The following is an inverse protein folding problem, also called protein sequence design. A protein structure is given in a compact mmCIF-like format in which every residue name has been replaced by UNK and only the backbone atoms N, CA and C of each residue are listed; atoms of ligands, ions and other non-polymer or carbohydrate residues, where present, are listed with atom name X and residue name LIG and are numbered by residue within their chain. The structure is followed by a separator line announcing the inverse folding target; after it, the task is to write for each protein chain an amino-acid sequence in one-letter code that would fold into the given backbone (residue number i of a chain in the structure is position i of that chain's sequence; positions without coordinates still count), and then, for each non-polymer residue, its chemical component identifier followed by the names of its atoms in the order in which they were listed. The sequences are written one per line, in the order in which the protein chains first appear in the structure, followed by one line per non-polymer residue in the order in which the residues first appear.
data_IF_598917758891
#
_entry.id   IF_598917758891
#
_cell.length_a   1.000
_cell.length_b   1.000
_cell.length_c   1.000
_cell.angle_alpha   90.00
_cell.angle_beta   90.00
_cell.angle_gamma   90.00
#
_symmetry.space_group_name_H-M   'P 1'
#
loop_
_entity.id
_entity.type
_entity.pdbx_description
1 polymer ?
#
# COMPACT_ATOMS: atom_id res chain seq x y z
N UNK A 1 -26.96 32.69 81.13
CA UNK A 1 -26.08 33.30 80.39
C UNK A 1 -24.53 32.96 80.57
N UNK A 2 -23.69 31.91 79.82
CA UNK A 2 -22.14 31.66 79.71
C UNK A 2 -22.27 29.80 79.91
N UNK A 3 -22.28 29.26 78.75
CA UNK A 3 -20.83 28.87 78.76
C UNK A 3 -20.71 27.42 78.86
N UNK A 4 -20.92 26.43 78.45
CA UNK A 4 -19.91 24.98 78.74
C UNK A 4 -19.11 24.75 77.48
N UNK A 5 -18.15 24.36 77.96
CA UNK A 5 -17.29 23.82 76.87
C UNK A 5 -17.36 22.16 76.93
N UNK A 6 -17.30 21.17 76.11
CA UNK A 6 -17.04 20.08 75.89
C UNK A 6 -16.09 19.58 75.27
N UNK A 7 -14.88 19.10 75.64
CA UNK A 7 -13.86 18.62 75.01
C UNK A 7 -13.97 16.82 75.35
N UNK A 8 -13.98 16.34 74.43
CA UNK A 8 -13.13 15.24 73.60
C UNK A 8 -13.00 13.82 74.94
N UNK A 9 -13.32 12.74 74.76
CA UNK A 9 -12.87 11.60 74.37
C UNK A 9 -13.33 10.28 73.59
N UNK A 10 -12.31 9.76 73.23
CA UNK A 10 -11.80 8.87 71.95
C UNK A 10 -12.54 7.75 71.80
N UNK A 11 -12.81 6.87 71.34
CA UNK A 11 -13.21 5.33 71.24
C UNK A 11 -12.46 5.37 69.66
N UNK A 12 -11.23 5.15 69.46
CA UNK A 12 -10.74 4.41 68.58
C UNK A 12 -11.44 2.75 67.72
N UNK A 13 -12.14 2.71 66.71
CA UNK A 13 -12.00 0.43 66.75
C UNK A 13 -10.83 0.50 65.87
N UNK A 14 -10.03 -0.77 66.40
CA UNK A 14 -8.72 -1.36 66.12
C UNK A 14 -9.30 -2.00 64.99
N UNK A 15 -8.66 -1.61 63.78
CA UNK A 15 -8.56 -2.42 62.45
C UNK A 15 -7.28 -3.19 62.48
N UNK A 16 -7.78 -3.88 62.80
CA UNK A 16 -6.87 -5.42 62.59
C UNK A 16 -6.66 -5.32 60.60
N UNK A 17 -5.69 -5.03 60.76
CA UNK A 17 -4.94 -5.25 59.11
C UNK A 17 -4.71 -6.47 58.81
N UNK A 18 -5.01 -7.29 58.75
CA UNK A 18 -5.01 -8.56 57.60
C UNK A 18 -3.67 -8.37 56.55
N UNK A 19 -2.49 -8.49 56.63
CA UNK A 19 -1.35 -8.28 55.58
C UNK A 19 -1.47 -9.73 54.93
N UNK A 20 -2.55 -9.50 53.98
CA UNK A 20 -2.77 -10.64 52.67
C UNK A 20 -1.57 -10.58 51.59
N UNK A 21 -0.48 -11.42 52.11
CA UNK A 21 0.16 -11.34 50.70
C UNK A 21 -0.49 -11.73 49.04
N UNK A 22 -0.56 -10.73 48.45
CA UNK A 22 -1.23 -10.52 47.27
C UNK A 22 -0.06 -11.08 46.17
N UNK A 23 0.12 -12.36 45.74
CA UNK A 23 1.11 -12.23 44.29
C UNK A 23 0.45 -11.64 43.73
N UNK A 24 0.99 -10.84 42.73
CA UNK A 24 0.73 -10.46 41.69
C UNK A 24 1.27 -11.10 40.54
N UNK A 25 0.25 -12.32 39.95
CA UNK A 25 0.68 -13.09 38.31
C UNK A 25 1.42 -11.48 37.79
N UNK A 26 2.59 -11.32 36.93
CA UNK A 26 3.01 -10.73 36.29
C UNK A 26 2.69 -11.45 35.25
N UNK A 27 1.31 -11.42 34.85
CA UNK A 27 0.65 -11.38 32.93
C UNK A 27 1.99 -10.94 32.25
N UNK A 28 3.08 -11.53 31.83
CA UNK A 28 3.61 -11.52 30.48
C UNK A 28 2.76 -11.41 29.58
N UNK A 29 2.10 -10.67 29.28
CA UNK A 29 1.72 -9.68 27.77
C UNK A 29 2.99 -9.44 27.42
N UNK A 30 3.89 -10.29 26.66
CA UNK A 30 4.95 -10.36 25.24
C UNK A 30 3.77 -9.27 24.58
N UNK A 31 4.01 -7.75 24.97
CA UNK A 31 3.24 -6.98 24.27
C UNK A 31 4.02 -6.99 22.66
N UNK A 32 3.63 -8.29 22.27
CA UNK A 32 4.29 -8.22 20.50
C UNK A 32 3.54 -6.75 20.03
N UNK A 33 4.44 -6.36 19.91
CA UNK A 33 4.16 -4.80 18.77
C UNK A 33 4.48 -5.15 17.81
N UNK A 34 3.11 -5.10 17.33
CA UNK A 34 2.38 -5.75 15.94
C UNK A 34 3.17 -4.56 15.45
N UNK A 35 4.01 -4.88 14.73
CA UNK A 35 4.67 -3.47 13.42
C UNK A 35 3.44 -3.07 12.70
N UNK A 36 4.11 -1.71 13.00
CA UNK A 36 2.64 -0.68 12.66
C UNK A 36 2.51 -0.68 11.10
N UNK A 37 1.49 -0.68 10.88
CA UNK A 37 1.21 -0.79 8.80
C UNK A 37 1.92 0.75 8.83
N UNK A 38 2.70 1.21 7.62
CA UNK A 38 3.13 2.40 7.24
C UNK A 38 2.55 2.92 5.86
N UNK A 39 1.61 2.37 5.36
CA UNK A 39 0.68 3.13 4.29
C UNK A 39 1.29 2.79 2.78
N UNK A 40 2.64 1.92 2.84
CA UNK A 40 3.68 1.79 1.77
C UNK A 40 3.09 1.30 0.12
N UNK A 41 2.37 0.14 1.06
CA UNK A 41 1.67 -0.76 0.47
C UNK A 41 0.41 -1.02 0.11
N UNK A 42 -0.54 -1.13 -0.47
CA UNK A 42 -2.28 -1.80 -1.15
C UNK A 42 -2.01 -2.94 -0.11
N UNK A 43 -1.44 -4.05 -0.83
CA UNK A 43 -1.22 -5.40 -0.72
C UNK A 43 -0.08 -5.94 0.69
N UNK A 44 0.05 -6.31 1.11
CA UNK A 44 0.99 -6.76 2.36
C UNK A 44 1.41 -8.20 2.08
N UNK A 45 0.65 -9.28 1.51
CA UNK A 45 0.90 -10.58 1.18
C UNK A 45 1.21 -11.49 2.91
N UNK A 46 2.00 -11.66 3.43
CA UNK A 46 2.59 -12.35 4.69
C UNK A 46 2.74 -11.19 5.57
N UNK A 47 2.65 -10.11 5.36
CA UNK A 47 2.51 -9.29 6.30
C UNK A 47 0.97 -8.61 6.73
N UNK A 48 0.28 -9.65 6.23
CA UNK A 48 -1.07 -9.13 6.43
C UNK A 48 -1.65 -8.80 8.23
N UNK A 49 -1.35 -9.50 8.86
CA UNK A 49 -1.58 -8.82 10.48
C UNK A 49 -1.63 -7.48 10.89
N UNK A 50 -0.66 -6.38 9.93
CA UNK A 50 -0.55 -4.92 10.02
C UNK A 50 -1.61 -4.46 9.40
N UNK A 51 -3.02 -4.69 8.88
CA UNK A 51 -3.94 -4.39 8.43
C UNK A 51 -4.96 -4.14 9.66
N UNK A 52 -4.30 -4.45 11.07
CA UNK A 52 -5.10 -4.50 12.22
C UNK A 52 -5.47 -3.57 12.73
N UNK A 53 -6.49 -2.64 12.36
CA UNK A 53 -7.01 -1.03 12.81
C UNK A 53 -7.06 -0.37 11.20
N UNK A 54 -6.95 -0.79 9.88
CA UNK A 54 -6.85 0.00 9.18
C UNK A 54 -8.10 -0.25 8.56
N UNK A 55 -8.73 0.70 7.48
CA UNK A 55 -10.06 0.62 6.81
C UNK A 55 -9.96 0.35 5.31
N UNK A 56 -10.39 -0.74 5.08
CA UNK A 56 -10.44 -0.99 3.54
C UNK A 56 -11.52 -0.77 2.67
N UNK A 57 -11.73 -0.24 1.80
CA UNK A 57 -12.27 0.46 0.58
C UNK A 57 -12.60 -1.29 -0.39
N UNK A 58 -13.80 -1.27 -0.54
CA UNK A 58 -13.89 -2.53 -1.31
C UNK A 58 -14.51 -2.19 -2.88
N UNK A 59 -13.28 -2.48 -3.63
CA UNK A 59 -12.56 -1.97 -4.93
C UNK A 59 -14.12 -2.25 -6.04
N UNK A 60 -14.97 -1.22 -6.48
CA UNK A 60 -15.78 -1.70 -7.59
C UNK A 60 -15.12 -2.50 -8.74
N UNK A 61 -15.99 -3.18 -9.32
CA UNK A 61 -15.32 -3.87 -11.05
C UNK A 61 -16.03 -3.42 -12.11
N UNK A 62 -15.29 -3.56 -13.15
CA UNK A 62 -15.83 -3.27 -14.58
C UNK A 62 -17.25 -3.91 -14.70
N UNK A 63 -18.19 -3.28 -15.32
CA UNK A 63 -19.46 -3.79 -15.65
C UNK A 63 -19.50 -5.28 -16.08
N UNK A 64 -18.54 -5.83 -17.15
CA UNK A 64 -18.75 -6.96 -17.48
C UNK A 64 -18.10 -8.01 -16.60
N UNK A 65 -17.62 -7.69 -15.64
CA UNK A 65 -17.14 -8.49 -14.32
C UNK A 65 -18.41 -8.84 -13.22
N UNK A 66 -19.12 -7.84 -13.42
CA UNK A 66 -19.89 -7.60 -11.95
C UNK A 66 -20.81 -9.07 -11.81
N UNK A 67 -21.24 -9.69 -13.04
CA UNK A 67 -21.67 -10.98 -13.16
C UNK A 67 -20.96 -12.29 -11.74
N UNK A 68 -19.28 -11.72 -11.67
CA UNK A 68 -19.01 -12.30 -11.34
C UNK A 68 -18.72 -12.83 -9.76
N UNK A 69 -19.39 -11.16 -9.06
CA UNK A 69 -19.47 -11.21 -7.24
C UNK A 69 -17.78 -10.62 -7.05
N UNK A 70 -18.12 -11.57 -5.56
CA UNK A 70 -16.14 -11.75 -5.29
C UNK A 70 -16.17 -12.44 -4.13
N UNK A 71 -14.94 -13.11 -4.49
CA UNK A 71 -14.68 -14.39 -3.21
C UNK A 71 -14.51 -13.76 -2.08
N UNK A 72 -14.46 -14.47 -1.59
CA UNK A 72 -13.85 -14.85 0.14
C UNK A 72 -14.71 -14.15 1.02
N UNK A 73 -15.68 -13.22 0.97
CA UNK A 73 -16.43 -12.60 2.11
C UNK A 73 -17.98 -13.72 2.54
N UNK A 74 -17.42 -14.04 4.09
CA UNK A 74 -17.54 -15.25 4.74
C UNK A 74 -18.39 -14.58 5.81
N UNK A 75 -19.21 -15.35 6.05
CA UNK A 75 -20.28 -15.14 7.77
C UNK A 75 -19.87 -16.54 8.57
N UNK A 76 -20.29 -16.29 9.94
CA UNK A 76 -20.76 -17.86 10.13
C UNK A 76 -21.74 -17.90 10.49
N UNK A 77 -22.52 -18.75 10.34
CA UNK A 77 -23.69 -19.82 10.30
C UNK A 77 -23.91 -21.17 11.16
N UNK A 78 -24.19 -21.46 12.27
CA UNK A 78 -23.77 -22.62 13.42
C UNK A 78 -22.13 -23.07 13.21
N UNK A 79 -21.47 -22.14 13.69
CA UNK A 79 -20.04 -22.29 13.86
C UNK A 79 -19.68 -22.91 12.34
N UNK A 80 -20.32 -22.57 11.33
CA UNK A 80 -19.36 -22.99 9.61
C UNK A 80 -19.63 -21.82 9.13
N UNK A 81 -18.29 -21.27 8.45
CA UNK A 81 -18.41 -20.72 7.42
C UNK A 81 -19.23 -20.93 6.54
N UNK A 82 -20.35 -19.43 6.01
CA UNK A 82 -21.00 -19.51 4.61
C UNK A 82 -20.83 -18.06 3.78
N UNK A 83 -21.04 -18.03 2.20
CA UNK A 83 -20.74 -16.99 1.83
C UNK A 83 -21.42 -15.84 2.27
N UNK A 84 -20.76 -14.80 2.38
CA UNK A 84 -22.20 -13.71 2.71
C UNK A 84 -22.89 -13.03 1.36
N UNK A 85 -24.14 -12.58 1.37
CA UNK A 85 -24.83 -12.28 0.30
C UNK A 85 -24.44 -13.46 -0.87
N UNK A 86 -24.72 -14.71 -1.00
CA UNK A 86 -24.46 -15.24 -2.33
C UNK A 86 -25.91 -15.09 -3.07
N UNK A 87 -25.22 -15.44 -4.43
CA UNK A 87 -26.47 -15.02 -5.65
C UNK A 87 -27.71 -16.15 -5.51
N UNK A 88 -27.09 -17.39 -5.31
CA UNK A 88 -27.98 -18.90 -4.25
C UNK A 88 -27.44 -19.47 -3.68
N UNK A 89 -28.84 -20.32 -2.78
CA UNK A 89 -27.90 -21.13 -1.90
C UNK A 89 -25.92 -22.20 -2.31
N UNK A 90 -26.05 -22.04 -3.40
CA UNK A 90 -24.84 -23.07 -4.16
C UNK A 90 -24.00 -21.92 -4.60
N UNK A 91 -23.80 -20.79 -4.31
CA UNK A 91 -22.63 -19.53 -5.12
C UNK A 91 -21.81 -19.93 -4.12
N UNK A 92 -20.46 -19.69 -4.43
CA UNK A 92 -19.75 -19.80 -3.52
C UNK A 92 -19.26 -17.76 -3.57
N UNK A 93 -19.76 -16.92 -4.48
CA UNK A 93 -19.32 -15.91 -4.40
C UNK A 93 -20.37 -15.08 -3.51
N UNK A 94 -20.08 -14.02 -3.13
CA UNK A 94 -21.02 -12.71 -2.93
C UNK A 94 -21.41 -11.63 -3.84
N UNK A 95 -22.09 -11.66 -3.72
CA UNK A 95 -22.95 -10.65 -4.97
C UNK A 95 -22.41 -9.12 -5.04
N UNK A 96 -22.25 -8.74 -5.79
CA UNK A 96 -21.60 -7.29 -6.57
C UNK A 96 -22.35 -6.58 -5.68
N UNK A 97 -23.55 -6.23 -6.02
CA UNK A 97 -23.95 -5.05 -5.33
C UNK A 97 -24.29 -4.77 -4.12
N UNK A 98 -23.97 -6.11 -2.85
CA UNK A 98 -24.15 -6.11 -1.72
C UNK A 98 -22.96 -5.68 -0.73
N UNK A 99 -22.04 -5.04 -1.71
CA UNK A 99 -20.20 -5.38 -1.11
C UNK A 99 -19.73 -3.97 -1.84
N UNK A 100 -19.89 -4.06 -3.15
CA UNK A 100 -18.76 -3.03 -3.87
C UNK A 100 -19.17 -1.09 -3.46
N UNK A 101 -17.80 -1.39 -3.39
CA UNK A 101 -17.59 0.62 -2.93
C UNK A 101 -18.14 0.43 -1.22
N UNK A 102 -18.27 -0.45 -0.42
CA UNK A 102 -18.31 -0.47 0.73
C UNK A 102 -16.89 -0.23 2.14
N UNK A 103 -16.91 0.32 3.24
CA UNK A 103 -16.20 0.39 3.71
C UNK A 103 -16.08 -0.71 4.99
N UNK A 104 -14.86 -1.12 5.01
CA UNK A 104 -14.64 -2.01 6.27
C UNK A 104 -13.82 -1.89 7.09
N UNK A 105 -13.68 -1.69 8.82
CA UNK A 105 -12.65 -1.76 9.62
C UNK A 105 -11.74 -3.44 9.57
N UNK A 106 -10.90 -3.07 9.65
CA UNK A 106 -10.09 -4.28 10.03
C UNK A 106 -9.64 -4.67 11.87
N UNK A 107 -10.64 -5.14 12.42
CA UNK A 107 -11.37 -5.30 14.08
C UNK A 107 -9.61 -6.73 14.43
N UNK A 108 -10.00 -7.54 13.62
CA UNK A 108 -9.06 -8.62 14.17
C UNK A 108 -8.48 -9.17 12.73
N UNK A 109 -7.29 -9.83 13.14
CA UNK A 109 -6.42 -11.04 12.22
C UNK A 109 -6.23 -12.27 12.50
N UNK A 110 -6.44 -13.72 11.62
CA UNK A 110 -5.99 -14.27 12.56
C UNK A 110 -4.49 -14.97 12.67
N UNK A 111 -4.23 -15.55 13.71
CA UNK A 111 -2.98 -15.44 14.52
C UNK A 111 -3.00 -15.42 15.91
N UNK A 112 -3.13 -16.50 17.08
CA UNK A 112 -1.81 -17.62 17.21
C UNK A 112 -2.29 -19.23 17.19
N UNK A 113 -1.13 -19.93 16.94
CA UNK A 113 -0.84 -21.43 16.39
C UNK A 113 -1.49 -22.26 16.92
N UNK A 114 -2.99 -22.11 17.54
CA UNK A 114 -3.46 -23.21 18.32
C UNK A 114 -5.75 -23.09 17.53
N UNK A 115 -5.41 -23.83 16.59
CA UNK A 115 -6.80 -24.13 15.92
C UNK A 115 -6.23 -24.80 14.58
N UNK A 116 -6.10 -25.64 13.82
CA UNK A 116 -6.35 -26.33 13.12
C UNK A 116 -7.19 -26.31 11.60
N UNK A 117 -7.15 -24.78 11.43
CA UNK A 117 -7.93 -24.32 9.87
C UNK A 117 -6.96 -23.63 9.29
N UNK A 118 -6.56 -24.02 8.02
CA UNK A 118 -5.56 -23.59 7.36
C UNK A 118 -5.69 -22.49 6.80
N UNK A 119 -6.19 -21.85 6.90
CA UNK A 119 -7.14 -20.51 6.20
C UNK A 119 -6.45 -18.78 7.17
N UNK A 120 -5.66 -18.35 6.83
CA UNK A 120 -5.49 -16.94 6.83
C UNK A 120 -6.73 -16.04 6.74
N UNK A 121 -7.14 -15.56 7.89
CA UNK A 121 -8.34 -14.40 7.52
C UNK A 121 -8.13 -13.03 8.32
N UNK A 122 -9.39 -12.10 7.31
CA UNK A 122 -9.35 -10.92 8.47
C UNK A 122 -11.04 -10.66 8.86
N UNK A 123 -10.72 -10.21 10.06
CA UNK A 123 -12.33 -10.03 10.51
C UNK A 123 -12.45 -8.70 10.13
N UNK A 124 -13.78 -8.22 9.91
CA UNK A 124 -14.03 -6.96 9.04
C UNK A 124 -15.61 -6.61 9.68
N UNK A 125 -15.25 -5.34 10.03
CA UNK A 125 -16.56 -4.60 10.62
C UNK A 125 -16.59 -3.57 9.76
N UNK A 126 -18.42 -3.79 8.81
CA UNK A 126 -18.44 -3.35 7.66
C UNK A 126 -19.33 -1.69 8.98
N UNK A 127 -18.25 -0.54 8.00
CA UNK A 127 -18.81 1.11 8.42
C UNK A 127 -20.38 1.30 7.94
N UNK A 128 -21.11 0.47 7.31
CA UNK A 128 -22.28 0.75 7.27
C UNK A 128 -23.40 0.41 7.73
N UNK A 129 -23.59 -1.15 8.88
CA UNK A 129 -23.81 -1.50 9.30
C UNK A 129 -23.93 -2.23 10.77
N UNK A 130 -22.16 -1.91 10.88
CA UNK A 130 -21.91 -2.94 12.03
C UNK A 130 -21.82 -4.43 11.64
N UNK A 131 -21.59 -4.47 10.49
CA UNK A 131 -22.06 -6.19 10.53
C UNK A 131 -21.23 -6.86 10.71
N UNK A 132 -20.13 -8.24 11.04
CA UNK A 132 -19.04 -8.48 11.26
C UNK A 132 -18.77 -9.60 9.74
N UNK A 133 -18.06 -9.57 9.18
CA UNK A 133 -17.41 -10.42 8.21
C UNK A 133 -16.19 -10.97 8.61
N UNK A 134 -15.75 -12.38 7.43
CA UNK A 134 -14.94 -12.79 7.67
C UNK A 134 -14.13 -13.04 6.00
N UNK A 135 -13.19 -12.10 5.60
CA UNK A 135 -12.56 -12.12 4.76
C UNK A 135 -11.54 -13.62 4.74
N UNK A 136 -11.76 -14.11 3.67
CA UNK A 136 -10.49 -15.66 3.44
C UNK A 136 -9.36 -14.82 2.85
N UNK A 137 -7.85 -14.55 3.32
CA UNK A 137 -7.06 -13.93 2.85
C UNK A 137 -5.85 -14.79 2.26
N UNK A 138 -5.73 -14.54 0.99
CA UNK A 138 -4.59 -15.41 0.37
C UNK A 138 -3.17 -14.09 0.50
N UNK A 139 -2.50 -14.55 1.17
CA UNK A 139 -0.97 -13.86 1.12
C UNK A 139 -0.31 -14.04 -0.14
N UNK A 140 -0.69 -14.57 -1.28
CA UNK A 140 0.21 -15.06 -2.57
C UNK A 140 -0.03 -13.89 -3.66
N UNK A 141 -1.30 -13.97 -3.65
CA UNK A 141 -1.85 -13.25 -4.93
C UNK A 141 -2.96 -11.79 -4.71
N UNK A 142 -1.93 -10.89 -5.26
CA UNK A 142 -2.81 -9.69 -4.82
C UNK A 142 -4.18 -9.38 -5.74
N UNK A 143 -3.96 -10.27 -6.36
CA UNK A 143 -5.08 -9.73 -7.47
C UNK A 143 -6.52 -10.73 -6.37
N UNK A 144 -6.03 -11.65 -5.55
CA UNK A 144 -7.10 -12.09 -4.59
C UNK A 144 -7.97 -11.12 -3.62
N UNK A 145 -7.25 -10.03 -3.37
CA UNK A 145 -7.20 -8.90 -2.39
C UNK A 145 -8.09 -7.80 -3.32
N UNK A 146 -9.67 -7.49 -2.37
CA UNK A 146 -10.34 -6.53 -3.59
C UNK A 146 -10.45 -5.34 -3.36
N UNK A 147 -9.58 -4.84 -2.19
CA UNK A 147 -9.30 -3.60 -1.08
C UNK A 147 -8.39 -2.88 -1.61
N UNK A 148 -8.94 -1.56 -1.61
CA UNK A 148 -8.20 -0.35 -1.69
C UNK A 148 -8.05 -0.01 0.26
N UNK A 149 -6.83 -0.22 0.63
CA UNK A 149 -6.63 0.25 1.89
C UNK A 149 -6.42 1.88 1.98
N UNK A 150 -7.55 2.55 3.04
CA UNK A 150 -7.75 3.93 2.81
C UNK A 150 -6.39 4.40 3.12
N UNK A 151 -5.64 4.25 4.07
CA UNK A 151 -4.42 4.50 4.54
C UNK A 151 -3.63 5.19 3.54
N UNK A 152 -3.18 3.79 2.30
CA UNK A 152 -2.60 4.08 1.64
C UNK A 152 -2.75 4.65 0.70
N UNK A 153 -3.99 4.82 0.06
CA UNK A 153 -4.61 6.28 -1.00
C UNK A 153 -4.44 7.36 -0.50
N UNK A 154 -4.77 7.67 1.42
CA UNK A 154 -4.41 9.02 1.63
C UNK A 154 -2.97 9.56 1.66
N UNK A 155 -1.77 8.32 1.47
CA UNK A 155 -0.71 8.84 1.23
C UNK A 155 -0.41 9.07 0.31
N UNK A 156 -0.82 8.23 -0.31
CA UNK A 156 -0.89 8.39 -2.62
C UNK A 156 -1.26 10.09 -2.59
N UNK A 157 -2.19 10.44 -1.75
CA UNK A 157 -2.83 11.66 -2.17
C UNK A 157 -1.92 12.93 -1.58
N UNK A 158 -1.21 12.60 -0.58
CA UNK A 158 -0.17 13.56 0.02
C UNK A 158 1.18 13.57 -0.99
N UNK A 159 1.55 12.59 -1.40
CA UNK A 159 2.69 12.23 -2.05
C UNK A 159 2.36 13.18 -3.42
N UNK A 160 1.55 12.92 -3.67
CA UNK A 160 1.21 12.97 -5.59
C UNK A 160 0.76 14.26 -6.04
N UNK A 161 -0.17 14.32 -4.75
CA UNK A 161 -1.77 15.48 -5.50
C UNK A 161 -0.71 17.05 -5.05
N UNK A 162 -0.92 17.73 -6.47
CA UNK A 162 -1.07 19.43 -6.24
C UNK A 162 0.68 19.94 -6.35
N UNK A 163 1.34 18.69 -7.34
CA UNK A 163 2.14 18.89 -7.07
C UNK A 163 2.97 18.78 -9.03
N UNK A 164 4.06 19.19 -8.86
CA UNK A 164 4.47 19.16 -10.41
C UNK A 164 5.59 17.85 -10.56
N UNK A 165 5.17 16.97 -11.71
CA UNK A 165 5.59 15.54 -11.71
C UNK A 165 6.49 15.82 -12.90
N UNK A 166 7.77 14.78 -13.45
CA UNK A 166 7.88 14.19 -14.62
C UNK A 166 7.64 12.88 -14.36
N UNK A 167 7.21 12.77 -15.74
CA UNK A 167 6.68 11.26 -16.02
C UNK A 167 7.23 11.06 -17.28
N UNK A 168 8.55 10.13 -17.46
CA UNK A 168 9.12 9.22 -17.88
C UNK A 168 8.00 7.92 -18.85
N UNK A 169 7.27 8.53 -19.06
CA UNK A 169 5.87 7.68 -19.85
C UNK A 169 5.85 8.67 -21.27
N UNK A 170 5.81 8.07 -22.08
CA UNK A 170 4.97 8.62 -23.54
C UNK A 170 3.84 7.35 -23.87
N UNK A 171 2.87 8.37 -24.19
CA UNK A 171 1.45 7.04 -24.62
C UNK A 171 0.89 8.04 -25.67
N UNK A 172 0.50 7.58 -27.04
CA UNK A 172 -0.40 8.27 -27.96
C UNK A 172 -1.97 8.05 -27.89
N UNK A 173 -2.27 7.28 -26.61
CA UNK A 173 -3.68 6.34 -26.52
C UNK A 173 -4.10 7.17 -25.16
N UNK A 174 -4.04 8.27 -24.45
CA UNK A 174 -4.10 8.68 -23.47
C UNK A 174 -5.80 9.03 -23.94
N UNK A 175 -6.44 9.94 -22.84
CA UNK A 175 -7.66 10.45 -23.68
C UNK A 175 -7.99 11.82 -22.43
N UNK A 176 -8.47 13.32 -23.33
CA UNK A 176 -9.03 14.57 -22.55
C UNK A 176 -10.18 14.03 -21.61
N UNK A 177 -10.15 13.81 -20.13
CA UNK A 177 -11.52 13.26 -19.59
C UNK A 177 -12.33 14.50 -19.74
N UNK A 178 -12.87 15.68 -20.10
CA UNK A 178 -13.35 15.95 -20.55
C UNK A 178 -14.02 16.34 -21.79
N UNK A 179 -13.33 16.54 -23.02
CA UNK A 179 -13.83 16.08 -24.47
C UNK A 179 -14.12 14.56 -24.69
N UNK A 180 -13.04 13.76 -24.48
CA UNK A 180 -13.03 12.24 -24.79
C UNK A 180 -12.53 11.99 -25.93
N UNK A 181 -11.61 12.77 -26.30
CA UNK A 181 -10.49 13.42 -27.77
C UNK A 181 -9.07 12.61 -27.37
N UNK A 182 -8.57 11.73 -27.80
CA UNK A 182 -7.00 11.69 -28.25
C UNK A 182 -6.19 12.46 -27.90
N UNK A 183 -4.86 12.39 -26.68
CA UNK A 183 -4.08 13.37 -26.49
C UNK A 183 -3.10 11.97 -26.57
N UNK A 184 -1.98 12.80 -27.68
CA UNK A 184 -0.42 12.18 -27.45
C UNK A 184 0.17 12.90 -26.56
N UNK A 185 0.54 12.10 -25.51
CA UNK A 185 1.41 12.42 -23.82
C UNK A 185 2.79 11.98 -24.21
N UNK A 186 3.56 13.12 -23.96
CA UNK A 186 4.98 12.95 -23.67
C UNK A 186 5.74 12.61 -22.97
N UNK A 187 6.85 12.26 -22.91
CA UNK A 187 7.88 12.59 -21.87
C UNK A 187 7.92 14.40 -21.15
N UNK A 188 7.48 13.98 -20.15
CA UNK A 188 7.94 15.98 -19.46
C UNK A 188 6.94 15.59 -18.31
N UNK A 189 7.03 17.06 -17.67
CA UNK A 189 6.42 17.30 -16.83
C UNK A 189 5.07 17.65 -17.01
N UNK A 190 4.08 17.38 -15.64
CA UNK A 190 3.02 17.50 -15.42
C UNK A 190 2.71 18.05 -14.19
N UNK A 191 1.14 18.40 -14.27
CA UNK A 191 0.97 19.01 -12.79
C UNK A 191 0.06 18.22 -12.61
N UNK A 192 0.09 17.41 -10.97
CA UNK A 192 -1.15 16.73 -10.63
C UNK A 192 -2.19 17.08 -10.22
N UNK A 193 -3.09 17.08 -10.50
CA UNK A 193 -4.26 17.78 -9.55
C UNK A 193 -4.94 16.82 -8.36
N UNK A 194 -4.86 15.47 -8.74
CA UNK A 194 -5.47 14.63 -7.31
C UNK A 194 -4.74 13.27 -7.88
N UNK A 195 -5.21 12.19 -6.72
CA UNK A 195 -5.15 11.09 -6.84
C UNK A 195 -6.51 10.56 -6.94
N UNK A 196 -6.78 9.85 -7.63
CA UNK A 196 -8.37 9.40 -8.28
C UNK A 196 -8.22 7.97 -8.27
N UNK A 197 -9.19 7.40 -8.72
CA UNK A 197 -9.80 5.84 -9.61
C UNK A 197 -10.32 5.91 -10.17
N UNK A 198 -10.11 5.28 -11.47
CA UNK A 198 -10.89 5.32 -12.86
C UNK A 198 -12.09 4.60 -12.81
N UNK A 199 -13.03 4.89 -13.56
CA UNK A 199 -13.95 4.64 -13.40
C UNK A 199 -14.66 3.63 -14.16
N UNK A 200 -13.59 3.20 -14.90
CA UNK A 200 -14.00 1.75 -15.88
C UNK A 200 -13.17 0.55 -15.79
N UNK A 201 -11.64 0.64 -14.90
CA UNK A 201 -11.36 -0.49 -14.52
C UNK A 201 -10.80 -0.13 -13.30
N UNK A 202 -11.13 0.84 -12.15
CA UNK A 202 -11.15 0.87 -10.91
C UNK A 202 -9.40 0.89 -10.54
N UNK A 203 -8.74 1.23 -11.26
CA UNK A 203 -7.31 1.34 -10.85
C UNK A 203 -7.04 3.05 -10.50
N UNK A 204 -6.18 3.04 -8.81
CA UNK A 204 -5.67 4.08 -9.03
C UNK A 204 -4.46 5.10 -10.14
N UNK A 205 -5.38 5.94 -10.41
CA UNK A 205 -3.98 6.90 -11.10
C UNK A 205 -4.56 8.10 -10.45
N UNK A 206 -2.99 9.15 -10.95
CA UNK A 206 -2.95 10.18 -10.98
C UNK A 206 -3.79 10.77 -12.26
N UNK A 207 -4.44 12.00 -11.40
CA UNK A 207 -4.95 12.82 -12.42
C UNK A 207 -4.09 13.98 -12.89
N UNK A 208 -3.60 14.08 -14.28
CA UNK A 208 -2.25 14.89 -14.36
C UNK A 208 -3.19 15.98 -15.49
N UNK A 209 -2.13 17.53 -15.64
CA UNK A 209 -3.00 18.14 -16.39
C UNK A 209 -1.40 18.80 -17.41
N UNK A 210 -1.85 18.39 -18.83
CA UNK A 210 -1.15 18.97 -19.92
C UNK A 210 -0.80 20.56 -20.07
N UNK A 211 -0.07 21.09 -20.63
CA UNK A 211 0.26 22.71 -20.35
C UNK A 211 -0.97 23.40 -21.00
N UNK A 212 -1.86 22.52 -21.64
CA UNK A 212 -2.42 23.42 -22.13
C UNK A 212 -3.94 23.31 -21.36
N UNK A 213 -3.91 22.51 -20.29
CA UNK A 213 -4.50 22.49 -19.06
C UNK A 213 -6.08 21.22 -19.38
N UNK A 214 -5.53 20.69 -20.63
CA UNK A 214 -6.37 19.30 -20.63
C UNK A 214 -5.96 18.26 -19.38
N UNK A 215 -6.73 17.63 -19.38
CA UNK A 215 -7.04 16.33 -18.04
C UNK A 215 -6.55 14.79 -18.71
N UNK A 216 -6.15 14.55 -17.94
CA UNK A 216 -5.92 12.77 -18.61
C UNK A 216 -5.24 11.80 -16.83
N UNK A 217 -5.88 10.12 -16.91
CA UNK A 217 -5.68 9.68 -16.11
C UNK A 217 -3.94 8.92 -16.56
N UNK A 218 -3.02 9.03 -15.19
CA UNK A 218 -1.60 8.42 -15.34
C UNK A 218 -2.13 7.05 -14.20
N UNK A 219 -1.92 5.55 -14.70
CA UNK A 219 -2.54 5.04 -14.19
C UNK A 219 -0.63 4.74 -12.69
N UNK A 220 -0.74 4.18 -11.27
CA UNK A 220 0.41 4.38 -11.07
C UNK A 220 0.04 2.46 -11.15
N UNK A 221 0.95 2.07 -11.79
CA UNK A 221 1.52 0.72 -12.09
C UNK A 221 2.36 0.49 -10.55
N UNK A 222 2.62 -0.63 -9.85
CA UNK A 222 3.71 -1.11 -8.78
C UNK A 222 5.05 -0.93 -9.97
N UNK A 223 5.82 0.11 -9.29
CA UNK A 223 7.28 1.01 -10.49
C UNK A 223 8.06 -0.35 -9.99
N UNK A 224 7.74 -1.20 -9.73
CA UNK A 224 9.02 -2.40 -9.20
C UNK A 224 10.02 -3.08 -10.35
N UNK A 225 9.59 -2.44 -11.46
CA UNK A 225 10.62 -2.90 -13.44
C UNK A 225 11.37 -1.44 -13.18
N UNK A 226 11.47 -0.35 -12.92
CA UNK A 226 12.07 0.63 -13.55
C UNK A 226 12.04 2.25 -12.32
N UNK A 227 12.89 2.54 -12.37
CA UNK A 227 13.54 3.57 -11.09
C UNK A 227 13.04 4.76 -11.55
N UNK A 228 12.99 5.02 -12.97
CA UNK A 228 12.90 6.65 -13.07
C UNK A 228 11.32 6.53 -14.15
N UNK A 229 10.17 6.19 -13.28
CA UNK A 229 8.75 6.00 -14.13
C UNK A 229 7.82 7.44 -13.85
N UNK A 230 8.46 7.57 -12.62
CA UNK A 230 7.76 9.19 -12.06
C UNK A 230 9.22 9.73 -10.92
N UNK A 231 9.11 10.78 -10.85
CA UNK A 231 9.58 11.35 -9.60
C UNK A 231 9.33 12.74 -9.85
N UNK A 232 9.75 14.22 -8.80
CA UNK A 232 9.36 15.28 -8.73
C UNK A 232 10.21 16.06 -9.83
N UNK A 233 9.61 16.86 -10.35
CA UNK A 233 10.21 17.88 -11.09
C UNK A 233 11.21 18.25 -11.02
N UNK A 234 11.83 18.59 -9.66
CA UNK A 234 12.61 19.25 -8.92
C UNK A 234 14.08 18.51 -9.31
N UNK A 235 13.77 16.92 -8.70
CA UNK A 235 14.53 15.97 -8.80
C UNK A 235 14.95 15.47 -10.23
N UNK A 236 14.30 15.85 -11.06
CA UNK A 236 14.55 15.78 -12.79
C UNK A 236 15.61 16.66 -13.33
N UNK A 237 14.93 18.14 -12.76
CA UNK A 237 16.05 18.79 -13.36
C UNK A 237 16.97 18.89 -12.74
N UNK A 238 17.91 18.23 -11.44
CA UNK A 238 18.57 18.20 -10.53
C UNK A 238 19.16 17.16 -10.98
N UNK A 239 19.06 16.09 -11.38
CA UNK A 239 19.48 14.46 -12.40
C UNK A 239 19.70 15.58 -13.80
N UNK A 240 19.19 16.12 -14.53
CA UNK A 240 19.49 16.68 -15.71
C UNK A 240 20.96 17.53 -15.76
N UNK A 241 21.17 18.39 -14.72
CA UNK A 241 22.07 18.89 -14.81
C UNK A 241 23.47 18.61 -13.97
N UNK A 242 22.90 17.47 -13.15
CA UNK A 242 24.36 16.94 -12.99
C UNK A 242 24.69 15.61 -13.87
N UNK A 243 24.10 15.45 -14.51
CA UNK A 243 24.14 13.89 -15.80
C UNK A 243 24.49 14.89 -17.10
N UNK A 244 24.18 16.14 -17.41
CA UNK A 244 24.06 16.46 -18.95
C UNK A 244 23.41 15.70 -19.34
N UNK A 245 22.35 16.65 -20.28
CA UNK A 245 21.11 16.21 -21.41
C UNK A 245 21.41 14.86 -21.82
N UNK A 246 22.55 14.69 -22.58
CA UNK A 246 22.71 13.31 -23.43
C UNK A 246 22.36 11.99 -22.90
N UNK A 247 23.37 12.16 -21.28
CA UNK A 247 23.36 10.63 -20.74
C UNK A 247 21.66 11.11 -19.99
N UNK A 248 21.27 12.24 -19.19
CA UNK A 248 20.01 11.78 -19.05
C UNK A 248 19.00 11.49 -19.91
N UNK A 249 18.99 11.92 -20.94
CA UNK A 249 18.16 11.40 -21.85
C UNK A 249 18.15 9.40 -22.38
N UNK A 250 19.42 9.50 -22.45
CA UNK A 250 19.71 7.83 -22.62
C UNK A 250 19.06 7.00 -21.08
N UNK A 251 19.56 7.60 -20.19
CA UNK A 251 18.99 7.08 -18.96
C UNK A 251 17.03 7.04 -19.15
N UNK A 252 16.68 8.07 -19.33
CA UNK A 252 14.76 8.20 -19.48
C UNK A 252 14.78 7.26 -20.58
N UNK A 253 15.18 6.74 -21.63
CA UNK A 253 15.02 5.95 -22.76
C UNK A 253 16.00 4.50 -22.55
N UNK A 254 16.51 4.24 -21.11
CA UNK A 254 16.73 2.85 -20.79
C UNK A 254 17.70 2.08 -21.23
N UNK A 255 18.61 3.15 -21.88
CA UNK A 255 20.18 2.84 -22.16
C UNK A 255 21.36 2.94 -21.65
N UNK A 256 21.90 1.95 -21.71
CA UNK A 256 23.61 2.39 -21.12
C UNK A 256 24.40 3.17 -21.98
N UNK A 257 25.10 3.48 -21.86
CA UNK A 257 26.42 4.30 -21.91
C UNK A 257 27.92 4.11 -21.81
N UNK A 258 28.77 3.58 -22.16
CA UNK A 258 30.18 3.27 -21.26
C UNK A 258 30.19 4.62 -21.30
N UNK A 259 30.78 4.81 -19.52
CA UNK A 259 30.93 5.96 -19.16
C UNK A 259 30.27 6.37 -18.19
N UNK A 260 29.46 5.54 -18.16
CA UNK A 260 27.69 5.78 -17.44
C UNK A 260 28.48 5.57 -15.73
N UNK A 261 28.31 6.49 -14.87
CA UNK A 261 28.51 6.19 -13.49
C UNK A 261 27.61 4.87 -12.73
N UNK A 262 27.81 4.54 -11.94
CA UNK A 262 26.78 3.34 -11.19
C UNK A 262 25.45 4.06 -10.78
N UNK A 263 25.26 5.40 -10.68
CA UNK A 263 23.95 6.06 -9.98
C UNK A 263 23.49 5.90 -11.53
N UNK A 264 23.56 6.51 -12.70
CA UNK A 264 23.25 6.43 -13.71
C UNK A 264 23.02 5.23 -14.27
N UNK A 265 23.57 4.13 -14.57
CA UNK A 265 23.11 2.72 -14.79
C UNK A 265 22.11 2.13 -13.74
N UNK A 266 22.16 2.16 -12.36
CA UNK A 266 20.94 2.00 -11.52
C UNK A 266 19.75 2.77 -11.93
N UNK A 267 19.71 3.92 -12.24
CA UNK A 267 18.73 4.94 -12.65
C UNK A 267 18.17 4.48 -14.13
N UNK A 268 18.79 3.75 -14.77
CA UNK A 268 18.20 3.68 -16.23
C UNK A 268 18.12 2.18 -16.37
N UNK A 269 18.26 1.10 -15.73
CA UNK A 269 17.96 -0.38 -15.40
C UNK A 269 17.77 -0.68 -13.83
N UNK A 270 17.72 -0.11 -13.11
CA UNK A 270 17.14 -0.64 -11.61
C UNK A 270 18.75 -0.79 -10.94
N UNK A 271 18.20 -1.93 -10.09
CA UNK A 271 19.24 -2.30 -9.19
C UNK A 271 19.86 -3.86 -9.83
N UNK A 272 21.20 -4.33 -9.81
CA UNK A 272 21.29 -5.15 -10.12
C UNK A 272 20.95 -6.33 -9.26
N UNK A 273 21.00 -7.54 -9.77
CA UNK A 273 21.09 -9.02 -8.92
C UNK A 273 21.90 -8.93 -8.05
N UNK A 274 23.27 -8.74 -8.67
CA UNK A 274 24.61 -8.90 -7.48
C UNK A 274 25.61 -8.30 -8.14
N UNK A 275 26.48 -7.95 -7.50
CA UNK A 275 27.27 -7.38 -7.71
C UNK A 275 28.47 -8.04 -6.96
N UNK A 276 29.71 -7.95 -7.95
CA UNK A 276 30.84 -8.89 -7.54
C UNK A 276 32.09 -7.52 -7.74
N UNK A 277 32.56 -7.49 -6.63
CA UNK A 277 33.37 -6.31 -6.29
C UNK A 277 34.51 -6.92 -6.18
N UNK A 278 35.81 -5.71 -6.82
CA UNK A 278 37.48 -5.90 -6.64
C UNK A 278 38.19 -4.63 -6.51
N UNK A 279 39.06 -4.86 -6.25
CA UNK A 279 39.94 -3.15 -6.07
C UNK A 279 39.57 -2.26 -6.73
N UNK A 280 39.44 -2.33 -8.29
CA UNK A 280 38.93 -1.37 -9.38
C UNK A 280 38.29 -1.80 -10.17
N UNK A 281 37.57 -2.60 -10.22
CA UNK A 281 37.08 -3.55 -10.90
C UNK A 281 35.55 -4.24 -10.48
N UNK A 282 34.75 -3.71 -11.24
CA UNK A 282 33.28 -4.20 -10.47
C UNK A 282 32.36 -5.26 -11.71
N UNK A 283 31.76 -6.13 -11.22
CA UNK A 283 30.99 -7.21 -12.54
C UNK A 283 29.66 -6.76 -11.87
N UNK A 284 28.64 -6.63 -12.44
CA UNK A 284 27.22 -6.13 -12.19
C UNK A 284 26.48 -7.48 -12.78
N UNK A 285 25.36 -7.83 -11.79
CA UNK A 285 24.67 -9.15 -12.89
C UNK A 285 23.23 -8.81 -13.25
N UNK A 286 22.85 -8.68 -13.97
CA UNK A 286 21.52 -8.41 -14.82
C UNK A 286 20.85 -9.85 -14.99
N UNK A 287 19.91 -10.00 -14.97
CA UNK A 287 18.92 -11.19 -15.47
C UNK A 287 19.84 -12.04 -16.71
N UNK A 288 19.94 -10.81 -17.79
CA UNK A 288 20.37 -11.97 -19.01
C UNK A 288 21.94 -10.90 -19.70
N UNK A 289 22.61 -10.10 -18.57
CA UNK A 289 23.77 -9.33 -19.34
C UNK A 289 24.03 -9.10 -17.50
N UNK A 290 25.73 -9.03 -18.03
CA UNK A 290 26.90 -8.27 -17.66
C UNK A 290 27.63 -7.07 -17.52
N UNK A 291 27.45 -6.16 -16.51
CA UNK A 291 28.40 -4.98 -16.63
C UNK A 291 29.42 -4.56 -16.21
N UNK A 292 30.30 -4.30 -16.95
CA UNK A 292 31.71 -4.37 -16.49
C UNK A 292 32.01 -3.02 -15.53
N UNK A 293 32.59 -2.10 -14.58
CA UNK A 293 33.05 -0.97 -14.28
C UNK A 293 34.43 -0.86 -13.88
N UNK A 294 35.07 0.16 -14.14
CA UNK A 294 36.31 0.38 -13.96
C UNK A 294 36.13 1.66 -13.34
N UNK A 295 37.03 1.76 -11.71
CA UNK A 295 37.08 2.98 -10.91
C UNK A 295 35.14 3.39 -11.01
N UNK A 296 34.18 2.71 -10.84
CA UNK A 296 32.81 3.45 -10.52
C UNK A 296 32.03 3.78 -12.05
N UNK A 297 33.34 3.54 -13.50
CA UNK A 297 32.35 3.69 -14.65
C UNK A 297 32.78 2.81 -15.79
N UNK A 298 30.91 2.57 -16.05
CA UNK A 298 30.83 1.48 -16.80
C UNK A 298 31.88 1.23 -18.14
N UNK A 299 32.40 0.00 -18.32
CA UNK A 299 33.38 0.16 -19.76
C UNK A 299 32.73 -0.68 -20.47
N UNK A 300 32.53 -1.50 -19.82
CA UNK A 300 31.92 -2.92 -21.28
C UNK A 300 30.68 -3.22 -20.75
N UNK A 301 29.63 -3.78 -21.32
CA UNK A 301 28.94 -5.01 -21.10
C UNK A 301 28.32 -6.16 -22.60
N UNK A 302 27.91 -7.43 -22.01
CA UNK A 302 27.51 -8.46 -23.21
C UNK A 302 26.22 -8.09 -23.65
#
# INVERSE_FOLDING_TARGET
MKRLILVLECLLPSFCLYGQISITDIENKETQQTAVYDSLKNFLGYDYQKYLGQDLYVLPKNEKLRIYGYSDFKIIVNNNFQTYNPENSFSSRTKYDSIAGQYFTVIKTSGEPDDFTRDKYLILNSRKNGQTLYFLYDPKYESSFPFLVVGYFEKLKKTYSQKNWFVNYANDESFDLSTGNKLSIAKGSYYCEDVTIDSENFKVSLLLLTPQGNKFLYQLYDTGLYPVTILPKTDAEKYKRKFGSDNWQSILDRKLKIGFTEEMVKMSWGEPLEINRSSNHDQWVYRNQYLYFENGLLTDFN
#
